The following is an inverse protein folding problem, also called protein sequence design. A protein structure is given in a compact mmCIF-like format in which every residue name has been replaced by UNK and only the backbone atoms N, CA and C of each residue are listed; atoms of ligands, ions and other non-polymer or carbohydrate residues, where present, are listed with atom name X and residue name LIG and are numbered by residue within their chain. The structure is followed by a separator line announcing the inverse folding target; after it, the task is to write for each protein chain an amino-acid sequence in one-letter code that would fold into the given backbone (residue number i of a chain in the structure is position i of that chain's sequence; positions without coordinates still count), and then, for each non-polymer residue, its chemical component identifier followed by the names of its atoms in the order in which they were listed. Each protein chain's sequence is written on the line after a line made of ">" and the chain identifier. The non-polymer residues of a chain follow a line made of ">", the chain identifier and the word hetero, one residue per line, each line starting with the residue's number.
data_IF_104132213864
#
_entry.id   IF_104132213864
#
_cell.length_a   1.000
_cell.length_b   1.000
_cell.length_c   1.000
_cell.angle_alpha   90.00
_cell.angle_beta   90.00
_cell.angle_gamma   90.00
#
_symmetry.space_group_name_H-M   'P 1'
#
loop_
_entity.id
_entity.type
_entity.pdbx_description
1 polymer ?
#
# COMPACT_ATOMS: atom_id res chain seq x y z
N UNK A 1 -18.28 10.72 -48.55
CA UNK A 1 -19.40 11.94 -47.98
C UNK A 1 -19.07 12.92 -47.21
N UNK A 2 -19.33 14.09 -47.02
CA UNK A 2 -18.43 15.41 -46.64
C UNK A 2 -19.26 15.37 -45.18
N UNK A 3 -18.31 15.80 -44.04
CA UNK A 3 -18.99 16.67 -43.34
C UNK A 3 -17.62 16.71 -41.85
N UNK A 4 -16.68 17.53 -41.50
CA UNK A 4 -16.34 19.19 -41.63
C UNK A 4 -14.83 19.13 -42.10
N UNK A 5 -14.23 19.29 -43.18
CA UNK A 5 -13.40 20.49 -43.15
C UNK A 5 -13.87 21.46 -42.32
N UNK A 6 -13.89 21.50 -41.17
CA UNK A 6 -13.64 22.36 -39.82
C UNK A 6 -12.77 23.78 -40.57
N UNK A 7 -13.08 24.69 -41.03
CA UNK A 7 -12.38 25.81 -41.20
C UNK A 7 -12.10 26.83 -39.82
N UNK A 8 -11.48 25.92 -39.20
CA UNK A 8 -10.84 26.69 -38.48
C UNK A 8 -10.11 27.85 -38.71
N UNK A 9 -10.36 29.24 -37.79
CA UNK A 9 -9.74 30.24 -37.95
C UNK A 9 -8.06 30.14 -37.91
N UNK A 10 -7.04 30.88 -38.59
CA UNK A 10 -5.81 31.03 -38.61
C UNK A 10 -5.09 30.87 -37.26
N UNK A 11 -4.08 30.54 -36.80
CA UNK A 11 -3.40 30.76 -35.45
C UNK A 11 -3.77 31.92 -35.01
N UNK A 12 -3.52 33.19 -35.54
CA UNK A 12 -3.33 34.95 -34.99
C UNK A 12 -4.86 35.16 -34.50
N UNK A 13 -5.70 34.47 -35.63
CA UNK A 13 -7.22 34.61 -35.09
C UNK A 13 -7.81 34.34 -34.03
N UNK A 14 -7.48 32.96 -34.04
CA UNK A 14 -8.15 31.89 -33.31
C UNK A 14 -7.27 32.39 -31.66
N UNK A 15 -5.99 32.53 -31.86
CA UNK A 15 -5.30 33.00 -30.60
C UNK A 15 -5.99 34.30 -29.68
N UNK A 16 -6.42 35.40 -30.34
CA UNK A 16 -6.74 36.69 -30.43
C UNK A 16 -8.00 36.59 -30.07
N UNK A 17 -8.92 35.46 -30.24
CA UNK A 17 -10.03 35.41 -29.71
C UNK A 17 -10.13 34.28 -28.11
N UNK A 18 -9.05 33.16 -28.46
CA UNK A 18 -9.50 32.74 -27.00
C UNK A 18 -8.69 33.19 -25.94
N UNK A 19 -7.82 34.39 -26.19
CA UNK A 19 -6.96 35.70 -25.05
C UNK A 19 -8.48 35.91 -24.45
N UNK A 20 -9.74 36.52 -25.27
CA UNK A 20 -10.58 37.44 -24.96
C UNK A 20 -11.29 36.81 -23.47
N UNK A 21 -11.35 35.41 -23.66
CA UNK A 21 -12.04 34.09 -22.83
C UNK A 21 -11.05 34.47 -21.48
N UNK A 22 -9.93 35.15 -21.29
CA UNK A 22 -9.27 35.42 -19.88
C UNK A 22 -8.92 34.25 -19.12
N UNK A 23 -8.41 32.93 -20.09
CA UNK A 23 -8.60 31.95 -19.21
C UNK A 23 -7.12 31.49 -18.72
N UNK A 24 -6.89 31.96 -17.95
CA UNK A 24 -5.47 31.38 -17.03
C UNK A 24 -4.37 30.10 -16.53
N UNK A 25 -5.09 29.03 -17.39
CA UNK A 25 -4.41 27.94 -17.89
C UNK A 25 -5.35 26.59 -18.74
N UNK A 26 -4.26 25.56 -19.46
CA UNK A 26 -4.91 25.11 -19.85
C UNK A 26 -6.19 24.05 -19.31
N UNK A 27 -6.26 23.69 -17.97
CA UNK A 27 -7.41 23.28 -17.79
C UNK A 27 -8.54 23.96 -17.77
N UNK A 28 -8.55 25.76 -17.90
CA UNK A 28 -10.17 25.82 -18.00
C UNK A 28 -10.27 25.85 -19.69
N UNK A 29 -9.35 25.86 -20.48
CA UNK A 29 -9.65 25.38 -21.70
C UNK A 29 -10.07 24.43 -21.86
N UNK A 30 -9.75 23.08 -21.47
CA UNK A 30 -10.20 21.84 -21.12
C UNK A 30 -11.40 21.74 -21.24
N UNK A 31 -11.79 22.48 -19.52
CA UNK A 31 -12.97 22.26 -19.47
C UNK A 31 -14.31 23.01 -20.26
N UNK A 32 -13.27 24.19 -20.84
CA UNK A 32 -14.61 25.04 -21.90
C UNK A 32 -14.82 23.85 -23.19
N UNK A 33 -14.20 23.51 -23.60
CA UNK A 33 -14.58 22.37 -24.86
C UNK A 33 -15.31 21.33 -24.18
N UNK A 34 -14.88 20.69 -23.02
CA UNK A 34 -16.04 19.72 -22.40
C UNK A 34 -17.00 19.90 -22.29
N UNK A 35 -17.36 21.10 -21.82
CA UNK A 35 -18.94 22.20 -21.47
C UNK A 35 -19.45 22.15 -22.53
N UNK A 36 -18.83 22.63 -24.02
CA UNK A 36 -19.43 22.58 -25.48
C UNK A 36 -19.58 24.28 -25.15
N UNK A 37 -18.80 24.60 -24.30
CA UNK A 37 -18.63 26.52 -24.13
C UNK A 37 -17.78 26.98 -25.09
N UNK A 38 -16.76 26.43 -25.84
CA UNK A 38 -15.40 26.82 -26.84
C UNK A 38 -16.44 27.47 -27.94
N UNK A 39 -15.78 28.14 -28.71
CA UNK A 39 -16.24 28.93 -29.73
C UNK A 39 -16.36 27.86 -30.79
N UNK A 40 -16.86 27.69 -31.83
CA UNK A 40 -17.21 26.26 -33.13
C UNK A 40 -15.49 26.84 -34.00
N UNK A 41 -15.47 27.99 -34.41
CA UNK A 41 -14.59 28.17 -35.30
C UNK A 41 -13.00 27.91 -34.60
N UNK A 42 -12.97 27.41 -33.49
CA UNK A 42 -11.57 27.04 -32.68
C UNK A 42 -11.75 25.68 -32.33
N UNK A 43 -10.66 24.93 -33.08
CA UNK A 43 -10.39 23.40 -32.48
C UNK A 43 -10.24 23.15 -31.22
N UNK A 44 -11.16 22.22 -30.85
CA UNK A 44 -10.40 21.35 -29.41
C UNK A 44 -9.14 21.48 -29.06
N UNK A 45 -7.96 21.13 -29.64
CA UNK A 45 -7.15 20.51 -29.77
C UNK A 45 -6.01 21.43 -30.55
N UNK A 46 -6.12 22.55 -30.29
CA UNK A 46 -5.08 23.97 -31.08
C UNK A 46 -3.95 23.32 -31.25
N UNK A 47 -3.20 22.79 -29.96
CA UNK A 47 -1.39 21.97 -30.48
C UNK A 47 -1.47 21.22 -31.39
N UNK A 48 -2.21 20.27 -31.64
CA UNK A 48 -2.64 19.62 -32.69
C UNK A 48 -2.64 20.26 -34.32
N UNK A 49 -3.55 21.09 -34.06
CA UNK A 49 -4.09 21.31 -35.32
C UNK A 49 -3.26 22.45 -35.97
N UNK A 50 -2.80 23.82 -35.27
CA UNK A 50 -1.60 24.65 -35.22
C UNK A 50 0.07 23.89 -35.28
N UNK A 51 0.01 22.61 -34.67
CA UNK A 51 1.53 22.00 -34.02
C UNK A 51 1.46 21.34 -35.73
N UNK A 52 0.67 20.93 -36.42
CA UNK A 52 0.53 20.44 -38.01
C UNK A 52 1.42 21.75 -39.15
N UNK A 53 0.87 22.79 -38.84
CA UNK A 53 1.26 23.81 -39.29
C UNK A 53 2.11 24.65 -39.13
N UNK A 54 3.02 24.15 -37.99
CA UNK A 54 3.89 25.21 -37.50
C UNK A 54 3.54 26.17 -36.85
N UNK A 55 2.73 26.59 -36.56
CA UNK A 55 2.27 28.15 -35.98
C UNK A 55 2.27 27.43 -34.64
N UNK A 56 1.97 26.91 -34.23
CA UNK A 56 1.99 26.35 -32.51
C UNK A 56 3.16 26.77 -31.81
N UNK A 57 3.27 27.70 -30.99
CA UNK A 57 4.36 27.81 -29.70
C UNK A 57 4.37 27.26 -28.67
N UNK A 58 3.19 27.59 -28.01
CA UNK A 58 2.90 26.87 -26.63
C UNK A 58 1.44 27.27 -25.99
N UNK A 59 1.23 27.10 -24.94
CA UNK A 59 -0.26 27.47 -24.04
C UNK A 59 -0.12 28.91 -23.48
N UNK A 60 1.68 29.32 -23.18
CA UNK A 60 1.23 30.98 -22.88
C UNK A 60 0.81 31.82 -23.76
N UNK A 61 1.73 31.83 -25.19
CA UNK A 61 1.63 32.35 -26.37
C UNK A 61 -0.03 32.23 -26.65
N UNK A 62 -0.83 30.79 -26.88
CA UNK A 62 -2.24 30.72 -27.22
C UNK A 62 -3.03 31.03 -26.36
N UNK A 63 -2.93 31.30 -24.71
CA UNK A 63 -3.94 32.08 -23.74
C UNK A 63 -3.52 33.22 -23.16
N UNK A 64 -2.19 34.04 -24.02
CA UNK A 64 -1.81 35.33 -23.85
C UNK A 64 -1.72 35.20 -22.31
N UNK A 65 -0.79 34.37 -22.01
CA UNK A 65 -0.39 34.41 -20.61
C UNK A 65 0.95 35.29 -20.22
N UNK A 66 1.72 36.14 -19.01
CA UNK A 66 2.68 36.45 -19.55
C UNK A 66 3.77 35.24 -18.81
N UNK A 67 4.84 35.38 -19.02
CA UNK A 67 5.77 34.56 -18.98
C UNK A 67 6.32 34.80 -17.48
N UNK A 68 5.88 35.73 -16.86
CA UNK A 68 6.61 35.73 -15.71
C UNK A 68 5.52 34.86 -14.46
N UNK A 69 4.54 34.56 -14.94
CA UNK A 69 3.39 34.09 -13.51
C UNK A 69 3.11 32.16 -13.47
N UNK A 70 4.51 31.21 -13.92
CA UNK A 70 4.67 30.24 -13.86
C UNK A 70 4.88 29.43 -12.30
N UNK A 71 3.22 29.00 -12.14
CA UNK A 71 3.47 28.15 -11.36
C UNK A 71 3.55 26.85 -12.03
N UNK A 72 5.07 26.06 -11.87
CA UNK A 72 5.22 24.75 -12.62
C UNK A 72 4.89 23.58 -12.71
N UNK A 73 3.49 23.51 -13.54
CA UNK A 73 2.52 22.05 -13.53
C UNK A 73 2.97 20.87 -14.15
N UNK A 74 4.08 20.38 -13.70
CA UNK A 74 4.57 19.02 -14.41
C UNK A 74 3.66 17.79 -14.25
N UNK A 75 3.15 17.14 -14.97
CA UNK A 75 2.11 15.98 -15.35
C UNK A 75 0.32 16.32 -15.22
N UNK A 76 -0.42 15.45 -15.45
CA UNK A 76 -1.66 15.78 -15.45
C UNK A 76 -1.75 15.70 -13.46
N UNK A 77 -2.41 16.56 -13.47
CA UNK A 77 -2.97 16.44 -11.68
C UNK A 77 -4.02 15.72 -11.66
N UNK A 78 -4.15 14.46 -11.12
CA UNK A 78 -4.94 13.67 -10.51
C UNK A 78 -5.91 14.69 -10.26
N UNK A 79 -7.54 14.97 -10.26
CA UNK A 79 -8.47 15.75 -9.46
C UNK A 79 -8.58 15.32 -8.41
N UNK A 80 -7.83 15.23 -7.39
CA UNK A 80 -8.53 14.68 -6.04
C UNK A 80 -9.58 15.17 -5.68
N UNK A 81 -10.28 14.57 -4.64
CA UNK A 81 -11.69 15.40 -3.91
C UNK A 81 -11.51 16.01 -3.26
N UNK A 82 -12.21 17.43 -2.67
CA UNK A 82 -11.83 17.65 -1.69
C UNK A 82 -12.04 17.22 -0.36
N UNK A 83 -10.87 17.81 0.63
CA UNK A 83 -10.49 17.31 1.81
C UNK A 83 -11.96 16.61 2.47
N UNK A 84 -13.00 17.23 2.74
CA UNK A 84 -14.37 16.40 3.06
C UNK A 84 -14.37 16.05 2.93
N UNK A 85 -15.06 15.60 1.65
CA UNK A 85 -15.43 14.37 1.04
C UNK A 85 -14.44 13.21 0.52
N UNK A 86 -13.11 13.24 0.40
CA UNK A 86 -12.06 12.43 0.48
C UNK A 86 -11.81 11.98 2.48
N UNK A 87 -12.30 12.54 3.22
CA UNK A 87 -12.00 12.46 4.36
C UNK A 87 -13.10 11.16 4.83
N UNK A 88 -14.57 11.59 4.20
CA UNK A 88 -15.32 11.02 4.98
C UNK A 88 -15.68 9.69 3.68
N UNK A 89 -15.34 9.94 3.16
CA UNK A 89 -14.98 8.23 1.95
C UNK A 89 -13.95 7.32 3.15
N UNK A 90 -12.98 7.80 3.32
CA UNK A 90 -12.02 7.01 3.70
C UNK A 90 -11.94 6.87 5.32
N UNK A 91 -13.07 7.90 5.91
CA UNK A 91 -14.02 7.12 7.22
C UNK A 91 -14.54 5.97 7.20
N UNK A 92 -15.78 5.94 6.39
CA UNK A 92 -16.57 5.29 5.63
C UNK A 92 -16.05 3.58 5.82
N UNK A 93 -14.36 3.81 5.45
CA UNK A 93 -14.02 2.52 5.20
C UNK A 93 -13.47 1.74 6.75
N UNK A 94 -13.38 2.46 7.65
CA UNK A 94 -13.34 2.04 8.78
C UNK A 94 -11.54 1.40 8.96
N UNK A 95 -10.26 2.10 8.72
CA UNK A 95 -9.41 1.47 8.73
C UNK A 95 -8.78 1.88 10.19
N UNK A 96 -7.97 0.99 10.56
CA UNK A 96 -7.48 1.53 11.46
C UNK A 96 -6.31 1.80 11.79
N UNK A 97 -5.78 2.60 11.25
CA UNK A 97 -4.30 2.84 11.23
C UNK A 97 -3.84 3.16 9.86
N UNK A 98 -2.25 4.20 9.64
CA UNK A 98 -1.92 4.07 8.27
C UNK A 98 -1.31 3.29 7.52
N UNK A 99 -1.19 1.89 8.14
CA UNK A 99 -0.49 0.43 7.61
C UNK A 99 -1.45 -0.15 6.98
N UNK A 100 -2.49 -0.11 7.61
CA UNK A 100 -4.14 -0.58 6.86
C UNK A 100 -4.30 0.63 5.83
N UNK A 101 -4.44 1.86 5.50
CA UNK A 101 -4.17 2.55 4.71
C UNK A 101 -3.56 2.40 3.36
N UNK A 102 -2.35 1.72 3.92
CA UNK A 102 -0.90 1.73 2.74
C UNK A 102 -1.07 0.16 2.02
N UNK A 103 -2.16 -0.97 2.81
CA UNK A 103 -2.35 -1.83 2.43
C UNK A 103 -3.44 -1.84 1.72
N UNK A 104 -4.39 -1.29 1.97
CA UNK A 104 -6.60 -0.50 1.08
C UNK A 104 -5.22 0.13 -0.20
N UNK A 105 -4.37 1.02 -0.15
CA UNK A 105 -4.14 1.71 -0.89
C UNK A 105 -3.02 1.10 -2.57
N UNK A 106 -2.70 -0.47 -1.49
CA UNK A 106 -2.28 -1.22 -2.50
C UNK A 106 -2.96 -2.36 -2.95
N UNK A 107 -4.21 -2.48 -2.64
CA UNK A 107 -5.03 -3.59 -3.33
C UNK A 107 -5.49 -3.30 -4.55
N UNK A 108 -5.54 -1.69 -4.78
CA UNK A 108 -5.77 -1.77 -6.02
C UNK A 108 -7.60 -1.11 -6.04
N UNK A 109 -8.13 -1.34 -4.83
CA UNK A 109 -9.18 -0.89 -4.55
C UNK A 109 -9.63 0.70 -3.91
N UNK A 110 -8.57 1.50 -4.03
CA UNK A 110 -8.39 3.01 -3.68
C UNK A 110 -8.77 3.53 -4.34
N UNK A 111 -10.20 4.23 -4.84
CA UNK A 111 -10.65 5.41 -6.37
C UNK A 111 -9.42 6.13 -6.85
N UNK A 112 -9.25 6.28 -7.64
CA UNK A 112 -7.69 7.11 -8.54
C UNK A 112 -8.26 8.54 -7.75
N UNK A 113 -9.55 9.44 -7.27
CA UNK A 113 -9.84 10.44 -7.00
C UNK A 113 -9.72 10.59 -5.68
N UNK A 114 -9.18 9.81 -5.14
CA UNK A 114 -8.36 9.74 -3.24
C UNK A 114 -7.10 9.43 -3.39
N UNK A 115 -6.53 10.47 -2.82
CA UNK A 115 -4.81 10.64 -2.83
C UNK A 115 -4.44 9.52 -2.05
N UNK A 116 -3.40 8.65 -2.77
CA UNK A 116 -2.93 7.63 -1.85
C UNK A 116 -1.69 8.22 -0.16
N UNK A 117 -1.05 9.49 -0.55
CA UNK A 117 -0.31 10.78 0.20
C UNK A 117 -1.42 12.05 0.57
N UNK A 118 -2.46 11.91 0.96
CA UNK A 118 -3.29 12.89 1.59
C UNK A 118 -2.97 13.89 2.15
N UNK A 119 -1.70 13.83 3.22
CA UNK A 119 -0.99 14.76 3.57
C UNK A 119 -0.02 15.56 2.46
N UNK A 120 0.45 15.52 1.74
CA UNK A 120 1.12 16.06 0.51
C UNK A 120 0.27 16.73 -0.52
N UNK A 121 -1.10 16.29 -0.20
CA UNK A 121 -2.11 16.79 -1.08
C UNK A 121 -2.58 18.14 -0.44
N UNK A 122 -3.21 18.04 0.61
CA UNK A 122 -4.15 18.84 1.36
C UNK A 122 -3.65 19.33 2.76
N UNK A 123 -2.47 18.93 2.72
CA UNK A 123 -1.36 20.11 3.45
C UNK A 123 -1.04 21.39 2.82
N UNK A 124 -1.20 21.25 1.08
CA UNK A 124 -1.12 22.54 0.44
C UNK A 124 -2.29 23.53 0.21
N UNK A 125 -3.31 22.65 0.54
CA UNK A 125 -4.70 24.10 0.49
C UNK A 125 -5.17 23.91 2.40
N UNK A 126 -4.09 23.60 3.15
CA UNK A 126 -3.81 24.04 4.47
C UNK A 126 -5.79 23.34 4.90
N UNK A 127 -6.06 22.11 4.49
CA UNK A 127 -7.09 22.05 5.14
C UNK A 127 -6.48 19.96 5.83
N UNK A 128 -5.31 20.01 5.70
CA UNK A 128 -4.80 18.43 6.07
C UNK A 128 -4.26 19.16 7.44
N UNK A 129 -4.45 18.37 8.90
CA UNK A 129 -4.85 18.60 10.16
C UNK A 129 -3.52 17.08 10.78
N UNK A 130 -3.65 16.02 10.74
CA UNK A 130 -3.12 14.66 10.89
C UNK A 130 -3.54 13.93 10.39
N UNK A 131 -3.12 12.93 10.47
CA UNK A 131 -3.54 11.09 10.07
C UNK A 131 -4.63 10.57 10.79
N UNK A 132 -4.36 11.25 12.22
CA UNK A 132 -5.66 10.83 12.96
C UNK A 132 -7.26 11.51 12.41
N UNK A 133 -6.99 13.10 12.30
CA UNK A 133 -8.40 13.12 11.25
C UNK A 133 -8.65 12.97 9.97
N UNK A 134 -7.48 12.32 9.47
CA UNK A 134 -7.88 11.84 7.68
C UNK A 134 -8.97 10.23 8.36
N UNK A 135 -8.37 9.74 9.15
CA UNK A 135 -8.90 8.21 9.06
C UNK A 135 -9.97 8.20 10.29
N UNK A 136 -10.14 9.29 10.89
CA UNK A 136 -10.95 9.41 12.11
C UNK A 136 -10.52 8.61 13.16
N UNK A 137 -10.48 9.72 14.14
CA UNK A 137 -9.93 8.86 15.65
C UNK A 137 -10.62 7.85 15.88
N UNK A 138 -9.81 6.93 15.27
CA UNK A 138 -10.68 5.40 16.24
C UNK A 138 -9.48 5.76 17.60
N UNK A 139 -10.29 5.37 18.38
CA UNK A 139 -9.58 5.17 19.77
C UNK A 139 -8.88 3.68 19.52
N UNK A 140 -7.47 3.76 19.99
CA UNK A 140 -6.78 2.95 19.86
C UNK A 140 -7.92 1.82 20.77
N UNK A 141 -8.65 0.69 19.58
CA UNK A 141 -9.29 -0.32 20.51
C UNK A 141 -8.23 -1.15 21.58
N UNK A 142 -9.01 -1.31 22.58
CA UNK A 142 -8.26 -1.85 23.50
C UNK A 142 -7.86 -3.55 23.26
N UNK A 143 -6.34 -3.22 23.51
CA UNK A 143 -5.78 -4.93 23.34
C UNK A 143 -7.21 -5.70 23.91
N UNK A 144 -7.51 -6.90 23.59
CA UNK A 144 -8.38 -8.16 23.98
C UNK A 144 -7.54 -8.50 25.42
N UNK A 145 -8.48 -9.13 26.24
CA UNK A 145 -7.59 -10.05 27.22
C UNK A 145 -6.86 -10.66 27.07
N UNK A 146 -6.38 -11.08 27.89
CA UNK A 146 -5.23 -12.74 27.31
C UNK A 146 -6.01 -14.09 26.83
N UNK A 147 -7.09 -13.80 27.82
CA UNK A 147 -7.43 -15.44 27.58
C UNK A 147 -8.41 -15.09 25.72
N UNK A 148 -9.55 -13.59 25.57
CA UNK A 148 -9.66 -13.75 24.67
C UNK A 148 -8.73 -13.83 23.28
N UNK A 149 -7.51 -13.34 23.44
CA UNK A 149 -6.24 -12.90 22.20
C UNK A 149 -5.94 -14.59 22.62
N UNK A 150 -5.93 -15.60 23.55
CA UNK A 150 -5.75 -16.70 22.74
C UNK A 150 -6.71 -17.83 22.05
N UNK A 151 -7.62 -17.42 22.02
CA UNK A 151 -8.69 -18.20 21.40
C UNK A 151 -8.83 -17.55 19.42
N UNK A 152 -8.54 -16.65 19.48
CA UNK A 152 -7.30 -15.59 18.39
C UNK A 152 -6.59 -16.64 17.89
N UNK A 153 -5.21 -16.43 19.16
CA UNK A 153 -4.45 -16.95 18.57
C UNK A 153 -3.84 -18.49 18.24
N UNK A 154 -5.01 -19.81 19.38
CA UNK A 154 -4.56 -21.20 19.43
C UNK A 154 -4.49 -21.75 17.87
N UNK A 155 -5.59 -21.18 17.45
CA UNK A 155 -6.43 -21.91 15.74
C UNK A 155 -5.25 -21.63 14.90
N UNK A 156 -4.07 -20.74 15.04
CA UNK A 156 -2.87 -20.27 13.94
C UNK A 156 -2.00 -21.29 14.27
N UNK A 157 -1.99 -22.44 15.18
CA UNK A 157 -1.16 -23.26 15.54
C UNK A 157 0.75 -22.67 15.70
N UNK A 158 0.65 -21.59 15.58
CA UNK A 158 2.12 -20.65 15.64
C UNK A 158 2.75 -21.70 16.83
N UNK A 159 4.03 -22.02 16.60
CA UNK A 159 4.31 -22.84 17.61
C UNK A 159 5.66 -22.73 17.75
N UNK A 160 6.44 -20.84 17.68
CA UNK A 160 7.46 -20.17 18.10
C UNK A 160 7.27 -18.89 18.49
N UNK A 161 8.02 -18.17 18.70
CA UNK A 161 8.39 -16.56 19.12
C UNK A 161 8.71 -16.33 17.36
N UNK A 162 8.82 -16.87 16.55
CA UNK A 162 9.44 -16.63 15.22
C UNK A 162 7.98 -16.30 14.82
N UNK A 163 7.35 -17.55 14.72
CA UNK A 163 6.42 -17.79 13.89
C UNK A 163 5.58 -16.56 14.52
N UNK A 164 4.99 -15.96 15.63
CA UNK A 164 4.86 -15.17 15.97
C UNK A 164 5.03 -13.75 15.17
N UNK A 165 6.69 -13.32 15.09
CA UNK A 165 6.73 -12.19 15.11
C UNK A 165 6.65 -12.38 13.61
N UNK A 166 6.84 -13.19 12.82
CA UNK A 166 7.00 -13.17 11.18
C UNK A 166 5.35 -13.04 10.96
N UNK A 167 4.22 -13.20 11.83
CA UNK A 167 2.91 -12.91 11.76
C UNK A 167 2.44 -11.73 11.80
N UNK A 168 3.33 -10.84 13.08
CA UNK A 168 2.96 -9.78 12.97
C UNK A 168 4.12 -8.82 11.80
N UNK A 169 5.02 -9.38 11.58
CA UNK A 169 5.61 -8.62 10.08
C UNK A 169 4.72 -8.93 8.93
N UNK A 170 4.28 -9.81 8.42
CA UNK A 170 3.72 -10.08 7.35
C UNK A 170 2.03 -9.18 7.88
N UNK A 171 1.53 -8.64 8.55
CA UNK A 171 0.49 -7.38 9.07
C UNK A 171 -0.62 -8.44 9.11
N UNK A 172 -0.35 -9.56 9.02
CA UNK A 172 -1.70 -10.99 9.55
C UNK A 172 -2.27 -10.40 11.52
N UNK A 173 -1.39 -10.30 11.88
CA UNK A 173 -1.77 -9.87 13.29
C UNK A 173 -3.18 -8.98 13.40
N UNK A 174 -4.50 -9.60 13.87
CA UNK A 174 -5.21 -8.65 14.44
C UNK A 174 -5.03 -7.42 15.45
N UNK A 175 -5.80 -5.96 14.92
CA UNK A 175 -5.61 -5.01 15.29
C UNK A 175 -5.49 -4.92 16.91
N UNK A 176 -6.79 -6.28 17.58
CA UNK A 176 -7.19 -6.13 18.81
C UNK A 176 -6.05 -6.89 19.56
N UNK A 177 -5.11 -7.71 19.12
CA UNK A 177 -3.85 -8.17 19.85
C UNK A 177 -2.61 -7.30 19.86
N UNK A 178 -2.18 -7.33 21.04
CA UNK A 178 -0.82 -6.53 20.93
C UNK A 178 0.04 -7.36 20.12
N UNK A 179 1.06 -6.54 19.67
CA UNK A 179 2.59 -6.70 18.55
C UNK A 179 3.41 -7.71 19.84
N UNK A 180 3.52 -7.31 21.03
CA UNK A 180 4.45 -7.56 22.01
C UNK A 180 3.43 -7.79 23.03
N UNK A 181 2.77 -9.03 23.35
CA UNK A 181 2.35 -9.36 23.97
C UNK A 181 2.32 -10.15 25.46
N UNK A 182 4.19 -10.23 25.65
CA UNK A 182 5.02 -10.34 26.56
C UNK A 182 4.97 -8.98 27.53
N UNK A 183 5.48 -8.17 26.40
CA UNK A 183 5.12 -6.39 27.67
C UNK A 183 4.06 -6.15 27.83
N UNK A 184 2.77 -6.38 26.79
CA UNK A 184 1.47 -6.05 26.94
C UNK A 184 1.19 -7.08 28.36
N UNK A 185 1.19 -8.28 28.17
CA UNK A 185 0.11 -8.87 29.57
C UNK A 185 0.92 -8.86 30.27
N UNK A 186 2.56 -8.53 30.59
CA UNK A 186 2.82 -8.87 31.70
C UNK A 186 2.87 -7.55 32.73
N UNK A 187 2.51 -6.42 31.91
CA UNK A 187 1.90 -4.80 32.49
C UNK A 187 0.10 -5.13 32.98
N UNK A 188 -0.43 -6.38 32.71
CA UNK A 188 -1.84 -6.44 33.09
C UNK A 188 -1.83 -8.21 34.37
N UNK A 189 -0.37 -8.24 34.51
CA UNK A 189 -0.62 -9.38 35.22
C UNK A 189 -0.95 -11.15 34.75
N UNK A 190 -1.40 -11.18 33.68
CA UNK A 190 -2.27 -11.86 32.88
C UNK A 190 -0.80 -12.78 32.14
N UNK A 191 0.14 -12.62 31.65
CA UNK A 191 1.43 -13.01 31.48
C UNK A 191 2.09 -14.43 32.09
N UNK A 192 2.16 -15.75 31.60
CA UNK A 192 2.73 -16.68 32.04
C UNK A 192 4.00 -16.81 31.56
N UNK A 193 3.92 -16.95 29.98
CA UNK A 193 4.77 -17.24 29.06
C UNK A 193 4.46 -17.58 27.78
N UNK A 194 5.64 -17.82 26.92
CA UNK A 194 5.13 -17.96 25.20
C UNK A 194 4.32 -19.51 24.79
N UNK A 195 4.51 -20.46 25.48
CA UNK A 195 3.60 -21.59 25.46
C UNK A 195 2.32 -21.76 25.61
N UNK A 196 2.30 -20.98 26.72
CA UNK A 196 0.41 -20.40 27.33
C UNK A 196 -0.13 -19.74 26.02
N UNK A 197 0.71 -18.95 25.72
CA UNK A 197 -0.21 -18.11 24.81
C UNK A 197 0.02 -18.18 23.38
N UNK A 198 0.27 -18.79 22.64
CA UNK A 198 0.62 -19.51 21.74
C UNK A 198 0.00 -20.89 21.56
N UNK A 199 -0.90 -21.55 23.15
CA UNK A 199 -1.22 -22.68 23.10
C UNK A 199 -0.78 -24.23 22.80
N UNK A 200 0.74 -24.14 23.26
CA UNK A 200 1.90 -24.96 23.13
C UNK A 200 1.61 -25.88 24.28
N UNK A 201 1.14 -27.01 24.59
CA UNK A 201 0.93 -27.84 25.83
C UNK A 201 2.55 -28.29 25.97
N UNK A 202 2.38 -28.20 27.20
CA UNK A 202 3.93 -28.18 28.31
C UNK A 202 4.23 -29.91 28.14
N UNK A 203 3.94 -30.75 27.88
CA UNK A 203 3.94 -32.25 27.37
C UNK A 203 4.48 -32.39 25.81
N UNK A 204 4.39 -31.56 25.24
CA UNK A 204 4.26 -31.68 23.66
C UNK A 204 6.23 -31.50 23.22
N UNK A 205 6.20 -32.85 23.25
CA UNK A 205 7.43 -32.93 22.81
C UNK A 205 7.31 -33.29 20.89
N UNK A 206 6.09 -33.38 20.66
CA UNK A 206 5.73 -33.65 19.51
C UNK A 206 5.22 -32.72 18.62
N UNK A 207 5.63 -31.44 18.29
CA UNK A 207 5.63 -30.30 18.51
C UNK A 207 4.76 -30.38 16.88
N UNK A 208 4.61 -31.55 16.35
CA UNK A 208 4.07 -31.51 14.51
C UNK A 208 4.86 -31.63 13.59
N UNK A 209 5.82 -31.27 14.08
CA UNK A 209 7.56 -31.69 13.43
C UNK A 209 7.53 -32.77 12.84
N UNK A 210 7.92 -32.96 11.37
CA UNK A 210 8.37 -34.31 11.10
C UNK A 210 9.47 -34.90 11.55
N UNK A 211 9.50 -35.87 11.77
CA UNK A 211 10.82 -36.44 12.29
C UNK A 211 12.11 -36.06 11.41
N UNK A 212 13.04 -36.14 11.76
CA UNK A 212 14.61 -35.62 11.19
C UNK A 212 14.31 -35.75 9.66
N UNK A 213 14.35 -37.07 9.42
CA UNK A 213 14.61 -37.80 7.95
C UNK A 213 13.77 -37.35 7.46
N UNK A 214 12.46 -37.47 7.75
CA UNK A 214 11.31 -36.88 6.91
C UNK A 214 11.53 -35.09 6.71
N UNK A 215 11.43 -34.13 7.54
CA UNK A 215 12.06 -33.07 7.19
C UNK A 215 13.09 -33.06 6.43
N UNK A 216 14.28 -33.14 6.68
CA UNK A 216 15.33 -33.39 5.61
C UNK A 216 15.16 -33.60 4.30
N UNK A 217 14.52 -34.66 4.04
CA UNK A 217 14.06 -35.13 2.67
C UNK A 217 12.75 -34.07 1.82
N UNK A 218 11.88 -33.12 3.06
CA UNK A 218 11.40 -32.20 2.44
C UNK A 218 12.74 -30.93 1.84
N UNK A 219 13.41 -30.53 2.55
CA UNK A 219 14.55 -29.77 2.66
C UNK A 219 15.30 -29.88 1.49
N UNK A 220 15.71 -31.54 1.15
CA UNK A 220 16.80 -31.84 0.07
C UNK A 220 16.21 -31.48 -1.07
N UNK A 221 14.64 -31.33 -1.58
CA UNK A 221 14.05 -31.35 -2.58
C UNK A 221 14.08 -29.70 -3.06
N UNK A 222 14.28 -29.03 -2.01
CA UNK A 222 14.39 -27.43 -2.41
C UNK A 222 15.84 -27.17 -2.63
N UNK A 223 16.70 -27.81 -2.71
CA UNK A 223 18.31 -27.93 -3.64
C UNK A 223 18.99 -26.72 -3.32
N UNK A 224 18.48 -25.83 -1.67
CA UNK A 224 18.88 -24.78 -1.35
C UNK A 224 20.83 -25.17 -1.04
N UNK A 225 21.71 -24.26 -1.61
CA UNK A 225 22.88 -24.52 -1.80
C UNK A 225 23.71 -23.85 -0.21
N UNK A 226 23.35 -23.29 0.92
CA UNK A 226 24.17 -23.01 1.79
C UNK A 226 22.92 -22.53 2.74
N UNK A 227 23.44 -22.44 4.02
CA UNK A 227 22.34 -21.84 5.09
C UNK A 227 21.36 -21.03 5.23
N UNK A 228 22.56 -19.71 4.46
CA UNK A 228 22.06 -18.26 4.07
C UNK A 228 20.99 -18.44 2.88
N UNK A 229 20.64 -19.33 1.92
CA UNK A 229 19.88 -19.36 0.89
C UNK A 229 18.61 -20.49 2.29
N UNK A 230 19.05 -21.10 3.53
CA UNK A 230 17.52 -21.55 3.85
C UNK A 230 17.24 -20.61 4.98
N UNK A 231 18.14 -19.32 5.50
CA UNK A 231 17.77 -18.26 6.30
C UNK A 231 16.81 -17.62 5.47
N UNK A 232 16.94 -17.45 4.08
CA UNK A 232 16.22 -16.92 3.54
C UNK A 232 15.10 -17.06 3.20
N UNK A 233 15.45 -18.21 2.61
CA UNK A 233 13.55 -19.65 2.31
C UNK A 233 13.27 -19.51 3.76
N UNK A 234 13.11 -19.72 4.78
CA UNK A 234 12.36 -19.68 5.98
C UNK A 234 11.87 -18.06 6.68
N UNK A 235 12.30 -17.12 5.82
CA UNK A 235 12.19 -15.83 6.34
C UNK A 235 10.76 -15.06 5.21
N UNK A 236 11.09 -15.78 3.55
CA UNK A 236 10.12 -15.63 2.48
C UNK A 236 9.49 -16.49 1.69
N UNK A 237 9.78 -17.88 2.12
CA UNK A 237 8.92 -18.61 1.57
C UNK A 237 8.09 -19.43 2.31
N UNK A 238 7.30 -20.43 1.50
CA UNK A 238 6.23 -21.25 2.56
C UNK A 238 6.89 -22.66 2.88
N UNK A 239 7.60 -22.51 4.11
CA UNK A 239 7.92 -23.22 5.08
C UNK A 239 6.37 -24.23 5.17
N UNK A 240 6.53 -25.52 5.24
CA UNK A 240 5.10 -26.22 5.55
C UNK A 240 5.14 -26.10 7.21
N UNK A 241 3.91 -26.01 8.21
CA UNK A 241 3.92 -26.12 9.32
C UNK A 241 4.47 -27.20 10.24
N UNK A 242 4.57 -28.28 9.22
CA UNK A 242 5.63 -29.60 10.45
C UNK A 242 6.93 -29.30 10.10
N UNK A 243 7.50 -28.39 9.62
CA UNK A 243 8.52 -28.12 9.32
C UNK A 243 9.12 -27.22 9.88
N UNK A 244 10.16 -27.51 10.85
CA UNK A 244 11.04 -26.37 11.88
C UNK A 244 11.39 -25.30 11.49
N UNK A 245 11.60 -24.20 11.55
CA UNK A 245 12.04 -22.63 10.66
C UNK A 245 13.71 -23.02 11.83
N UNK A 246 13.78 -23.63 13.05
CA UNK A 246 15.22 -23.72 13.51
C UNK A 246 15.19 -25.25 13.49
N UNK A 247 15.86 -25.83 12.49
CA UNK A 247 15.76 -26.97 12.82
C UNK A 247 17.23 -27.27 13.42
N UNK A 248 18.16 -26.86 13.55
CA UNK A 248 19.29 -26.84 14.63
C UNK A 248 19.01 -26.86 16.18
N UNK A 249 18.07 -25.62 16.30
CA UNK A 249 17.60 -25.91 17.73
C UNK A 249 16.30 -26.82 17.92
N UNK A 250 15.53 -27.39 17.41
CA UNK A 250 14.58 -27.85 17.24
C UNK A 250 15.17 -29.66 17.56
N UNK A 251 15.87 -30.25 16.58
CA UNK A 251 16.59 -31.78 16.04
C UNK A 251 17.66 -31.88 17.55
N UNK A 252 18.24 -30.58 17.57
CA UNK A 252 19.41 -30.55 18.93
C UNK A 252 18.54 -31.10 20.34
N UNK A 253 17.75 -30.72 20.56
CA UNK A 253 16.84 -31.04 21.92
C UNK A 253 16.22 -32.60 21.32
N UNK A 254 15.75 -32.76 20.21
CA UNK A 254 15.81 -34.64 19.95
C UNK A 254 16.94 -35.57 20.22
N UNK A 255 18.39 -34.94 19.88
CA UNK A 255 19.02 -35.26 19.48
C UNK A 255 19.56 -36.29 18.13
N UNK A 256 18.40 -35.81 16.92
CA UNK A 256 19.09 -36.33 15.64
C UNK A 256 19.66 -35.24 15.21
N UNK A 257 19.94 -33.61 15.45
CA UNK A 257 20.75 -32.94 14.77
C UNK A 257 21.92 -33.31 14.38
N UNK A 258 22.41 -33.22 12.83
CA UNK A 258 23.96 -33.56 12.85
C UNK A 258 24.56 -32.34 12.32
N UNK A 259 24.12 -31.98 10.83
CA UNK A 259 24.81 -30.98 10.69
C UNK A 259 24.15 -29.38 9.88
N UNK A 260 24.26 -28.81 9.51
CA UNK A 260 24.11 -28.17 8.26
C UNK A 260 24.36 -28.94 6.98
N UNK A 261 25.63 -29.22 6.55
CA UNK A 261 25.49 -30.40 5.32
C UNK A 261 24.75 -31.03 5.13
N UNK A 262 24.08 -31.91 6.38
CA UNK A 262 23.31 -33.25 6.10
C UNK A 262 21.67 -32.32 5.96
N UNK A 263 21.57 -31.58 6.81
CA UNK A 263 20.23 -30.80 6.63
C UNK A 263 19.42 -30.33 5.14
N UNK A 264 20.69 -29.79 4.73
CA UNK A 264 20.53 -29.43 3.34
C UNK A 264 20.68 -30.10 1.97
N UNK A 265 21.34 -31.58 2.17
CA UNK A 265 21.73 -32.12 1.42
C UNK A 265 22.90 -31.79 0.33
N UNK A 266 23.71 -30.70 1.70
CA UNK A 266 24.92 -30.44 0.64
C UNK A 266 26.39 -31.43 0.28
#
# INVERSE_FOLDING_TARGET
>A
MNSNEETYLSYQQAKTLVQTLKLTSPLEWEELCKTGNKPDTIPSDPEHVYGRTGEWKDWQDWLGIPKTDIKKTKGHRKTFLPFEQARDFVRAIKLANRKEWGLYCKSGERPDNIPTNPNRIYTRTGEWTSWQDWLGSLKKQPFLPLEEAKKIIHPLRLRSTFEWNRYVRLGRKPPSIPASPKVFYKKTGEWKDWNDFLGIPADDTSLGYLPYQQARAFVHKLNLKNQRKWQFYRRTGSIPQNIPIDPEIFYTKTGDWTDWKDWLGL
#
